data_IF_375825536193
#
_entry.id   IF_375825536193
#
_cell.length_a   1.000
_cell.length_b   1.000
_cell.length_c   1.000
_cell.angle_alpha   90.00
_cell.angle_beta   90.00
_cell.angle_gamma   90.00
#
_symmetry.space_group_name_H-M   'P 1'
#
loop_
_entity.id
_entity.type
_entity.pdbx_description
1 polymer ?
#
# COMPACT_ATOMS: atom_id res chain seq x y z
N UNK A 1 11.88 3.81 -14.62
CA UNK A 1 10.80 2.74 -13.83
C UNK A 1 10.11 3.04 -12.98
N UNK A 2 8.94 2.24 -13.35
CA UNK A 2 7.82 2.11 -12.02
C UNK A 2 7.04 0.54 -12.14
N UNK A 3 6.47 0.08 -11.25
CA UNK A 3 5.21 -0.90 -11.07
C UNK A 3 4.23 -0.50 -10.11
N UNK A 4 2.77 -0.22 -11.18
CA UNK A 4 1.68 -0.82 -10.48
C UNK A 4 1.00 -1.23 -10.28
N UNK A 5 0.37 -1.24 -8.89
CA UNK A 5 -0.34 -2.11 -7.86
C UNK A 5 -1.56 -1.55 -7.60
N UNK A 6 -2.56 -1.99 -7.96
CA UNK A 6 -4.48 -1.92 -7.54
C UNK A 6 -4.59 -3.28 -6.45
N UNK A 7 -4.78 -2.53 -5.34
CA UNK A 7 -5.22 -3.45 -4.48
C UNK A 7 -6.53 -2.88 -4.24
N UNK A 8 -8.17 -4.16 -4.15
CA UNK A 8 -9.40 -3.88 -3.93
C UNK A 8 -9.58 -1.76 -4.24
N UNK A 9 -9.12 -1.66 -5.61
CA UNK A 9 -9.76 -0.27 -5.75
C UNK A 9 -8.72 0.47 -5.34
N UNK A 10 -7.89 0.72 -4.19
CA UNK A 10 -6.63 1.56 -4.35
C UNK A 10 -5.49 0.91 -4.50
N UNK A 11 -4.75 1.82 -4.94
CA UNK A 11 -3.43 2.19 -5.68
C UNK A 11 -2.08 2.27 -5.34
N UNK A 12 -1.07 1.92 -5.27
CA UNK A 12 0.21 1.76 -4.75
C UNK A 12 0.98 2.14 -6.53
N UNK A 13 2.48 2.80 -6.15
CA UNK A 13 3.52 2.42 -7.14
C UNK A 13 4.76 2.02 -6.51
N UNK A 14 5.42 1.36 -7.30
CA UNK A 14 6.74 1.31 -6.35
C UNK A 14 7.97 1.99 -7.34
N UNK A 15 8.77 3.12 -7.40
CA UNK A 15 9.01 3.75 -8.13
C UNK A 15 8.00 4.76 -9.20
N UNK A 16 8.44 5.85 -9.43
CA UNK A 16 7.92 6.72 -10.44
C UNK A 16 8.85 7.45 -11.31
N UNK A 17 9.59 6.66 -12.10
CA UNK A 17 10.13 7.36 -13.15
C UNK A 17 9.73 8.42 -14.22
N UNK A 18 10.63 8.66 -15.15
CA UNK A 18 10.07 9.41 -16.40
C UNK A 18 8.80 8.13 -17.39
N UNK A 19 7.98 9.49 -17.71
CA UNK A 19 7.14 8.64 -18.21
C UNK A 19 6.00 7.79 -17.32
N UNK A 20 5.85 7.56 -16.55
CA UNK A 20 4.99 6.99 -15.67
C UNK A 20 3.89 7.55 -15.64
N UNK A 21 3.57 8.72 -15.64
CA UNK A 21 2.08 9.49 -15.49
C UNK A 21 1.73 8.91 -17.35
N UNK A 22 2.31 9.04 -18.16
CA UNK A 22 1.78 8.92 -19.42
C UNK A 22 1.87 7.46 -19.36
N UNK A 23 2.12 6.58 -19.44
CA UNK A 23 1.95 4.79 -19.52
C UNK A 23 0.62 4.60 -18.60
N UNK A 24 0.40 5.29 -16.89
CA UNK A 24 -0.29 5.17 -16.58
C UNK A 24 -2.19 5.44 -17.04
N UNK A 25 -1.44 6.82 -17.98
CA UNK A 25 -2.87 7.45 -18.52
C UNK A 25 -3.24 6.33 -19.52
N UNK A 26 -2.44 5.95 -20.26
CA UNK A 26 -2.65 5.05 -21.39
C UNK A 26 -3.63 3.65 -20.86
N UNK A 27 -3.27 3.21 -20.29
CA UNK A 27 -3.95 1.91 -19.25
C UNK A 27 -4.95 2.37 -18.52
N UNK A 28 -5.59 3.56 -18.69
CA UNK A 28 -6.27 4.12 -17.96
C UNK A 28 -6.37 3.40 -16.46
N UNK A 29 -5.32 3.42 -15.45
CA UNK A 29 -5.06 3.31 -14.22
C UNK A 29 -5.90 3.95 -13.38
N UNK A 30 -5.84 5.59 -13.47
CA UNK A 30 -6.84 6.33 -12.76
C UNK A 30 -5.46 6.81 -11.88
N UNK A 31 -5.43 8.00 -11.07
CA UNK A 31 -4.67 9.01 -10.71
C UNK A 31 -5.19 9.13 -9.00
N UNK A 32 -6.43 9.50 -8.78
CA UNK A 32 -7.30 9.80 -7.97
C UNK A 32 -7.02 8.86 -6.49
N UNK A 33 -7.25 7.82 -6.85
CA UNK A 33 -6.88 6.27 -5.36
C UNK A 33 -5.67 6.28 -5.22
N UNK A 34 -4.03 6.23 -5.63
CA UNK A 34 -3.13 6.44 -5.29
C UNK A 34 -2.84 6.51 -3.90
N UNK A 35 -2.53 5.53 -2.82
CA UNK A 35 -2.53 6.29 -1.63
C UNK A 35 -0.71 6.39 -0.96
N UNK A 36 0.10 5.61 -1.80
CA UNK A 36 1.16 4.75 -1.46
C UNK A 36 2.00 5.03 -2.31
N UNK A 37 3.09 5.45 -2.49
CA UNK A 37 4.63 6.02 -3.74
C UNK A 37 5.58 5.20 -2.88
N UNK A 38 6.28 4.31 -2.75
CA UNK A 38 7.38 3.26 -2.75
C UNK A 38 8.51 3.88 -3.73
N UNK A 39 9.73 4.96 -3.19
CA UNK A 39 10.95 4.96 -4.24
C UNK A 39 12.25 4.33 -3.30
N UNK A 40 12.54 3.41 -4.51
CA UNK A 40 13.80 2.37 -4.30
C UNK A 40 14.98 3.14 -4.18
N UNK A 41 15.16 3.87 -4.96
CA UNK A 41 16.39 5.04 -4.82
C UNK A 41 16.00 6.52 -5.57
N UNK A 42 17.12 7.71 -5.46
CA UNK A 42 16.76 8.69 -5.98
C UNK A 42 17.70 8.81 -7.22
N UNK A 43 17.99 7.95 -8.22
CA UNK A 43 17.80 8.50 -9.66
C UNK A 43 16.73 8.40 -10.31
N UNK A 44 17.20 9.45 -11.47
CA UNK A 44 16.53 10.29 -12.45
C UNK A 44 15.18 9.58 -12.97
N UNK A 45 15.53 8.24 -13.47
CA UNK A 45 14.48 7.47 -13.84
C UNK A 45 13.59 6.79 -13.14
N UNK A 46 13.99 6.82 -11.99
CA UNK A 46 12.94 6.20 -10.89
C UNK A 46 12.31 7.20 -9.81
N UNK A 47 12.28 8.12 -10.01
CA UNK A 47 12.20 9.26 -9.14
C UNK A 47 11.56 11.15 -9.83
N UNK A 48 12.29 10.98 -11.18
CA UNK A 48 11.69 12.38 -11.50
C UNK A 48 10.32 12.36 -12.26
N UNK A 49 9.78 11.29 -12.34
CA UNK A 49 8.22 11.07 -12.89
C UNK A 49 7.10 11.80 -11.87
N UNK A 50 7.83 11.89 -10.44
CA UNK A 50 6.52 12.36 -9.32
C UNK A 50 6.24 14.04 -9.42
N UNK A 51 7.10 14.49 -10.08
CA UNK A 51 6.56 15.96 -10.18
C UNK A 51 5.64 16.22 -11.10
N UNK A 52 5.32 15.39 -12.49
CA UNK A 52 4.19 15.38 -12.79
C UNK A 52 3.36 14.65 -12.17
N UNK A 53 3.46 13.20 -11.92
CA UNK A 53 2.54 12.70 -11.16
C UNK A 53 1.51 13.32 -10.15
N UNK A 54 2.48 14.00 -9.76
CA UNK A 54 1.40 14.90 -8.44
C UNK A 54 0.54 15.59 -8.69
N UNK A 55 0.71 16.36 -9.59
CA UNK A 55 -0.05 17.23 -10.40
C UNK A 55 -1.11 17.06 -10.65
N UNK A 56 -0.59 15.71 -11.70
CA UNK A 56 -1.90 15.08 -12.02
C UNK A 56 -3.01 14.21 -11.36
N UNK A 57 -2.33 13.84 -9.81
CA UNK A 57 -3.53 13.56 -8.77
C UNK A 57 -4.32 14.20 -8.40
N UNK A 58 -3.68 15.77 -8.51
CA UNK A 58 -4.52 17.04 -7.63
C UNK A 58 -5.21 17.00 -8.61
N UNK A 59 -5.06 17.29 -10.30
CA UNK A 59 -5.79 17.35 -11.38
C UNK A 59 -7.07 16.59 -11.64
N UNK A 60 -6.68 15.26 -11.07
CA UNK A 60 -7.92 14.18 -11.11
C UNK A 60 -8.72 14.24 -9.98
N UNK A 61 -8.42 15.26 -9.24
CA UNK A 61 -9.66 15.25 -7.67
C UNK A 61 -9.38 14.40 -6.83
N UNK A 62 -7.75 14.30 -6.80
CA UNK A 62 -7.58 13.27 -5.25
C UNK A 62 -7.69 14.52 -4.06
N UNK A 63 -7.93 13.97 -3.27
CA UNK A 63 -8.22 14.85 -1.85
C UNK A 63 -7.49 14.08 -0.60
N UNK A 64 -7.57 12.43 -0.62
CA UNK A 64 -7.44 11.88 0.59
C UNK A 64 -5.53 12.18 0.23
N UNK A 65 -5.18 12.04 1.58
CA UNK A 65 -3.40 11.83 1.91
C UNK A 65 -2.84 11.02 0.77
N UNK A 66 -1.69 11.49 0.74
CA UNK A 66 -0.73 10.58 -0.07
C UNK A 66 0.57 9.94 1.39
N UNK A 67 0.90 8.88 0.93
CA UNK A 67 2.01 8.63 1.58
C UNK A 67 3.44 8.51 0.61
N UNK A 68 4.39 8.81 0.80
CA UNK A 68 5.44 8.43 -0.40
C UNK A 68 7.12 7.75 0.75
N UNK A 69 7.43 7.03 0.61
CA UNK A 69 8.60 6.15 1.36
C UNK A 69 9.72 6.12 0.91
N UNK A 70 10.82 6.24 1.03
CA UNK A 70 12.14 6.31 0.46
C UNK A 70 13.11 6.24 1.24
N UNK A 71 14.52 5.79 0.00
CA UNK A 71 15.73 5.57 1.00
C UNK A 71 16.25 6.65 1.81
N UNK A 72 16.99 6.89 2.62
CA UNK A 72 17.69 7.96 2.82
C UNK A 72 18.10 9.13 1.81
N UNK A 73 17.67 10.70 1.91
CA UNK A 73 17.72 11.60 1.38
C UNK A 73 16.47 11.67 0.74
N UNK A 74 15.14 10.76 0.75
CA UNK A 74 13.80 10.98 0.43
C UNK A 74 13.26 12.65 0.70
N UNK A 75 13.49 12.96 1.96
CA UNK A 75 12.61 14.16 2.28
C UNK A 75 13.43 15.31 2.04
N UNK A 76 14.85 15.47 1.38
CA UNK A 76 15.41 16.55 0.73
C UNK A 76 14.76 16.24 -0.45
N UNK A 77 14.86 15.11 -1.62
CA UNK A 77 14.03 15.31 -2.97
C UNK A 77 12.71 15.85 -2.83
N UNK A 78 11.82 15.42 -1.77
CA UNK A 78 10.73 15.80 -1.75
C UNK A 78 10.66 17.56 -1.24
N UNK A 79 11.51 18.17 -0.58
CA UNK A 79 11.47 18.72 -0.18
C UNK A 79 12.01 20.05 -1.65
N UNK A 80 12.73 19.41 -2.46
CA UNK A 80 12.91 20.00 -3.51
C UNK A 80 12.11 19.77 -5.01
N UNK A 81 11.33 18.87 -4.59
CA UNK A 81 9.78 18.78 -5.70
C UNK A 81 9.19 19.42 -4.87
N UNK A 82 8.51 20.19 -3.81
CA UNK A 82 7.80 20.93 -3.44
C UNK A 82 7.93 22.67 -4.13
N UNK A 83 8.81 23.03 -4.35
CA UNK A 83 9.53 24.31 -4.60
C UNK A 83 8.52 24.35 -6.03
N UNK A 84 8.87 22.93 -6.97
CA UNK A 84 8.54 23.10 -8.24
C UNK A 84 6.70 23.05 -8.32
N UNK A 85 6.03 22.11 -7.62
CA UNK A 85 4.96 21.87 -6.94
C UNK A 85 4.09 22.39 -5.91
N UNK A 86 4.17 23.76 -6.62
CA UNK A 86 3.49 24.84 -5.38
C UNK A 86 2.06 24.51 -4.73
N UNK A 87 1.25 23.60 -4.92
CA UNK A 87 -0.35 23.53 -4.64
C UNK A 87 -0.67 22.15 -5.10
N UNK A 88 -0.93 20.94 -3.83
CA UNK A 88 -1.88 20.09 -3.66
C UNK A 88 -3.11 20.18 -3.10
N UNK A 89 -4.10 19.47 -3.69
CA UNK A 89 -5.36 19.61 -2.54
C UNK A 89 -5.24 18.38 -2.05
N UNK A 90 -3.97 17.93 -1.49
CA UNK A 90 -4.01 16.68 -0.71
C UNK A 90 -2.68 16.49 0.32
N UNK A 91 -2.56 15.86 1.07
CA UNK A 91 -2.06 16.07 2.06
C UNK A 91 -0.50 15.01 1.67
N UNK A 92 0.71 15.17 1.72
CA UNK A 92 2.09 14.45 1.00
C UNK A 92 2.70 14.27 2.32
N UNK A 93 3.02 12.89 3.00
CA UNK A 93 3.57 12.41 3.99
C UNK A 93 4.59 11.71 3.63
N UNK A 94 5.82 11.76 3.97
CA UNK A 94 7.25 11.33 4.08
C UNK A 94 8.18 10.47 4.72
N UNK A 95 8.11 9.40 4.36
CA UNK A 95 8.82 8.55 5.05
C UNK A 95 9.96 8.17 4.67
N UNK A 96 10.84 8.34 5.82
CA UNK A 96 12.37 8.04 4.95
C UNK A 96 13.24 6.63 5.88
N UNK A 97 13.44 5.88 5.15
CA UNK A 97 14.34 4.39 5.31
C UNK A 97 13.51 3.92 6.52
N UNK A 98 12.38 3.82 6.51
CA UNK A 98 11.87 2.71 7.75
C UNK A 98 12.76 1.05 7.64
N UNK A 99 13.00 1.33 9.34
CA UNK A 99 13.92 0.01 9.30
C UNK A 99 12.89 -1.01 10.27
N UNK A 100 11.86 -0.74 10.67
CA UNK A 100 10.58 -1.76 11.25
C UNK A 100 9.70 -2.03 10.14
N UNK A 101 8.41 -3.24 10.51
CA UNK A 101 7.53 -3.08 9.42
C UNK A 101 6.11 -2.33 9.91
N UNK A 102 5.68 -1.71 8.85
CA UNK A 102 4.57 -0.64 9.32
C UNK A 102 3.30 -1.20 8.26
N UNK A 103 2.34 -0.78 8.64
CA UNK A 103 1.36 -0.70 7.93
C UNK A 103 0.82 0.69 7.48
N UNK A 104 -0.25 1.27 6.40
CA UNK A 104 -1.06 2.45 6.83
C UNK A 104 -1.80 2.15 7.64
N UNK A 105 -2.09 3.59 8.15
CA UNK A 105 -3.50 3.88 8.82
C UNK A 105 -4.58 4.65 7.65
N UNK A 106 -5.27 3.00 7.01
CA UNK A 106 -5.87 3.16 5.48
C UNK A 106 -7.61 1.95 5.68
N UNK A 107 -8.17 1.96 5.81
CA UNK A 107 -9.38 0.71 5.67
C UNK A 107 -8.97 -0.20 5.05
N UNK A 108 -8.72 0.25 3.62
CA UNK A 108 -8.12 -1.41 3.32
C UNK A 108 -6.54 -1.48 3.08
N UNK A 109 -5.75 -0.38 3.05
CA UNK A 109 -4.45 -0.76 3.17
C UNK A 109 -3.64 -1.40 4.43
N UNK A 110 -4.47 -0.96 5.89
CA UNK A 110 -4.01 -1.72 6.79
C UNK A 110 -3.79 -3.19 6.67
N UNK A 111 -4.33 -3.57 6.02
CA UNK A 111 -4.07 -5.40 5.74
C UNK A 111 -2.80 -5.65 4.84
N UNK A 112 -2.15 -4.39 4.37
CA UNK A 112 -0.66 -4.53 4.02
C UNK A 112 0.29 -4.45 4.72
N UNK A 113 1.56 -5.48 5.20
CA UNK A 113 2.32 -5.07 5.95
C UNK A 113 3.76 -4.82 5.18
N UNK A 114 4.37 -3.27 5.28
CA UNK A 114 4.95 -3.14 4.33
C UNK A 114 6.48 -3.67 5.18
N UNK A 115 7.72 -4.07 4.44
CA UNK A 115 9.07 -4.25 5.15
C UNK A 115 10.25 -3.32 3.85
N UNK A 116 11.25 -3.34 3.92
CA UNK A 116 12.24 -3.01 3.65
C UNK A 116 13.30 -3.50 3.60
N UNK A 117 14.38 -3.53 2.65
CA UNK A 117 15.28 -4.29 2.64
C UNK A 117 16.55 -3.50 2.20
N UNK A 118 17.95 -2.60 2.90
CA UNK A 118 18.89 -2.18 2.05
C UNK A 118 19.61 -3.21 1.10
N UNK A 119 19.99 -2.56 -0.44
CA UNK A 119 20.64 -2.86 -1.51
C UNK A 119 21.74 -2.20 -1.71
N UNK A 120 22.80 -2.99 -2.19
CA UNK A 120 23.74 -2.62 -2.68
C UNK A 120 23.87 -1.83 -3.73
N UNK A 121 23.76 -0.46 -4.04
CA UNK A 121 24.23 -0.06 -5.31
C UNK A 121 24.93 2.03 -5.24
N UNK A 122 24.94 2.30 -5.98
CA UNK A 122 25.95 3.47 -6.47
C UNK A 122 25.08 4.36 -5.71
N UNK A 123 23.79 4.31 -4.96
CA UNK A 123 23.26 5.69 -3.91
C UNK A 123 22.57 4.44 -3.03
N UNK A 124 22.27 5.46 -1.85
CA UNK A 124 21.35 4.93 -0.84
C UNK A 124 19.60 4.04 -1.76
N UNK A 125 19.97 2.61 -1.69
CA UNK A 125 19.30 2.00 -1.70
C UNK A 125 18.02 1.15 -1.36
N UNK A 126 16.55 0.86 -1.68
CA UNK A 126 16.00 0.26 -0.57
C UNK A 126 14.94 -0.85 -1.65
N UNK A 127 15.38 -2.01 -1.08
CA UNK A 127 14.25 -3.08 -1.76
C UNK A 127 13.00 -3.07 -0.76
N UNK A 128 11.13 -3.34 -1.17
CA UNK A 128 10.60 -3.58 -0.74
C UNK A 128 9.78 -5.28 -0.70
N UNK A 129 9.10 -5.10 0.73
CA UNK A 129 8.47 -6.46 0.09
C UNK A 129 7.01 -6.23 1.12
N UNK A 130 6.02 -6.16 0.09
CA UNK A 130 4.71 -5.81 0.48
C UNK A 130 3.77 -7.51 1.30
N UNK A 131 3.11 -7.50 2.22
CA UNK A 131 2.61 -8.65 2.29
C UNK A 131 1.16 -8.33 2.79
N UNK A 132 0.72 -8.95 1.94
CA UNK A 132 -0.96 -8.46 1.74
C UNK A 132 -1.71 -9.91 2.58
N UNK A 133 -2.25 -9.38 3.94
CA UNK A 133 -3.26 -10.58 4.59
C UNK A 133 -4.19 -10.89 3.93
N UNK A 134 -4.53 -12.04 3.81
CA UNK A 134 -5.95 -12.45 3.90
C UNK A 134 -6.76 -13.06 4.51
N UNK A 135 -8.18 -12.87 5.12
CA UNK A 135 -8.94 -12.42 5.96
C UNK A 135 -9.61 -14.17 5.67
N UNK A 136 -9.84 -14.80 6.95
CA UNK A 136 -10.43 -16.32 6.94
C UNK A 136 -12.00 -16.21 5.75
N UNK A 137 -12.04 -17.12 5.07
CA UNK A 137 -13.64 -17.34 4.50
C UNK A 137 -14.78 -17.44 5.22
N UNK A 138 -15.88 -16.83 5.02
CA UNK A 138 -17.03 -17.34 5.69
C UNK A 138 -17.04 -18.88 5.29
N UNK A 139 -17.45 -19.35 6.50
CA UNK A 139 -17.74 -21.03 6.39
C UNK A 139 -19.32 -21.05 6.46
N UNK A 140 -20.10 -21.40 5.90
CA UNK A 140 -21.49 -21.42 6.26
C UNK A 140 -21.67 -22.68 7.37
N UNK A 141 -21.03 -23.82 7.19
CA UNK A 141 -21.14 -25.24 7.59
C UNK A 141 -21.21 -24.82 9.19
N UNK A 142 -19.74 -24.08 9.50
CA UNK A 142 -19.44 -23.80 10.67
C UNK A 142 -20.44 -22.75 11.68
N UNK A 143 -20.72 -21.92 10.82
CA UNK A 143 -21.64 -20.66 11.30
C UNK A 143 -23.38 -21.61 11.69
N UNK A 144 -23.93 -22.30 10.70
CA UNK A 144 -25.20 -23.17 11.54
C UNK A 144 -24.66 -23.94 12.30
N UNK A 145 -23.69 -24.97 12.23
CA UNK A 145 -23.30 -25.89 13.63
C UNK A 145 -22.95 -25.32 14.84
N UNK A 146 -22.49 -23.88 14.85
CA UNK A 146 -22.91 -22.87 15.76
C UNK A 146 -23.69 -22.14 16.26
N UNK A 147 -24.83 -22.40 15.53
CA UNK A 147 -26.11 -21.89 15.86
C UNK A 147 -26.38 -20.50 15.66
N UNK A 148 -25.61 -20.23 14.84
CA UNK A 148 -24.88 -18.24 14.32
C UNK A 148 -26.38 -17.89 13.99
N UNK A 149 -27.18 -17.38 13.88
CA UNK A 149 -28.06 -16.23 13.60
C UNK A 149 -27.97 -15.69 12.25
N UNK A 150 -28.67 -15.72 11.17
CA UNK A 150 -28.06 -15.54 10.11
C UNK A 150 -27.74 -14.13 9.66
N UNK A 151 -28.53 -13.25 10.44
CA UNK A 151 -28.60 -11.36 10.59
C UNK A 151 -27.14 -11.27 11.04
N UNK A 152 -26.57 -11.92 11.49
CA UNK A 152 -24.97 -12.10 12.33
C UNK A 152 -23.96 -11.94 11.26
N UNK A 153 -24.18 -12.92 10.15
CA UNK A 153 -23.16 -13.48 9.54
C UNK A 153 -22.14 -12.59 9.09
N UNK A 154 -22.79 -11.44 8.62
CA UNK A 154 -21.98 -10.62 7.93
C UNK A 154 -21.51 -9.90 8.73
N UNK A 155 -22.11 -9.41 10.06
CA UNK A 155 -21.46 -8.60 10.87
C UNK A 155 -20.04 -9.37 11.46
N UNK A 156 -19.63 -10.71 11.98
CA UNK A 156 -19.09 -11.43 12.21
C UNK A 156 -17.96 -11.35 10.97
N UNK A 157 -17.95 -11.38 10.10
CA UNK A 157 -17.37 -11.00 8.87
C UNK A 157 -15.86 -9.86 8.97
N UNK A 158 -16.47 -8.80 9.43
CA UNK A 158 -16.44 -7.54 9.98
C UNK A 158 -15.57 -7.71 11.36
N UNK A 159 -16.39 -7.75 12.33
CA UNK A 159 -16.16 -7.43 13.85
C UNK A 159 -15.65 -8.84 13.79
N UNK A 160 -14.66 -9.11 15.11
CA UNK A 160 -14.53 -10.09 15.89
C UNK A 160 -15.31 -10.45 16.72
N UNK A 161 -16.30 -9.79 17.72
CA UNK A 161 -17.23 -9.93 18.76
C UNK A 161 -18.61 -9.22 18.10
N UNK A 162 -19.80 -9.70 18.38
CA UNK A 162 -21.11 -9.03 17.99
C UNK A 162 -21.78 -9.67 19.64
N UNK A 163 -22.30 -8.71 20.22
CA UNK A 163 -23.71 -9.38 20.99
C UNK A 163 -24.95 -9.23 20.55
N UNK A 164 -26.15 -10.10 21.00
CA UNK A 164 -26.85 -10.14 20.07
C UNK A 164 -27.90 -11.01 21.14
N UNK A 165 -29.04 -10.57 21.50
CA UNK A 165 -30.12 -10.82 22.39
C UNK A 165 -29.52 -11.69 23.74
N UNK A 166 -28.38 -10.80 24.29
CA UNK A 166 -27.65 -11.02 25.55
C UNK A 166 -26.81 -12.11 25.25
N UNK A 167 -26.14 -12.84 24.05
CA UNK A 167 -25.28 -13.38 23.81
C UNK A 167 -24.56 -13.33 23.08
N UNK A 168 -22.95 -13.53 23.20
CA UNK A 168 -21.61 -12.84 22.57
C UNK A 168 -21.62 -13.76 21.86
N UNK A 169 -21.64 -13.45 20.37
CA UNK A 169 -21.07 -14.57 19.13
C UNK A 169 -19.72 -13.83 18.71
N UNK A 170 -18.93 -14.65 18.11
CA UNK A 170 -17.26 -14.52 18.00
C UNK A 170 -17.38 -15.01 16.16
N UNK A 171 -16.12 -14.10 15.44
CA UNK A 171 -16.23 -14.18 14.39
C UNK A 171 -15.31 -15.90 13.76
N UNK A 172 -14.79 -16.14 14.86
CA UNK A 172 -14.50 -17.42 14.79
C UNK A 172 -15.26 -18.67 14.50
N UNK A 173 -16.37 -18.59 14.99
CA UNK A 173 -17.60 -19.07 14.62
C UNK A 173 -18.13 -19.27 13.28
N UNK A 174 -17.93 -18.37 12.74
CA UNK A 174 -18.75 -18.20 11.37
C UNK A 174 -17.42 -17.79 10.43
N UNK A 175 -15.86 -17.86 10.85
CA UNK A 175 -14.67 -18.30 9.70
C UNK A 175 -14.19 -19.10 9.67
N UNK A 176 -14.24 -20.12 8.71
CA UNK A 176 -12.97 -20.97 8.40
C UNK A 176 -11.48 -20.64 8.80
N UNK A 177 -10.38 -21.45 8.09
CA UNK A 177 -9.53 -21.53 8.55
C UNK A 177 -8.27 -20.34 7.92
N UNK A 178 -7.37 -19.87 9.08
CA UNK A 178 -6.75 -18.63 8.40
C UNK A 178 -6.09 -18.92 6.93
N UNK A 179 -6.04 -18.37 6.23
CA UNK A 179 -5.59 -18.30 5.03
C UNK A 179 -3.94 -17.69 4.58
N UNK A 180 -3.16 -17.96 4.29
CA UNK A 180 -1.23 -17.54 4.00
C UNK A 180 -1.94 -16.62 3.04
N UNK A 181 -1.68 -15.39 3.50
CA UNK A 181 -1.01 -14.23 2.73
C UNK A 181 -0.36 -14.01 1.18
N UNK A 182 0.02 -13.31 0.60
CA UNK A 182 0.45 -13.37 -0.86
C UNK A 182 1.79 -12.20 -0.03
N UNK A 183 3.12 -12.24 -0.72
CA UNK A 183 4.25 -11.40 -0.23
C UNK A 183 4.16 -11.13 -1.51
N UNK A 184 4.73 -9.96 -2.14
CA UNK A 184 5.40 -9.43 -3.08
C UNK A 184 6.42 -8.63 -2.80
N UNK A 185 7.92 -9.16 -3.19
CA UNK A 185 8.94 -8.38 -3.07
C UNK A 185 9.22 -7.89 -4.50
N UNK A 186 9.72 -6.47 -4.31
CA UNK A 186 9.92 -5.94 -5.62
C UNK A 186 11.86 -5.10 -5.27
N UNK A 187 12.76 -5.94 -5.91
CA UNK A 187 13.98 -5.64 -5.63
C UNK A 187 14.66 -4.74 -7.44
N UNK A 188 15.31 -4.24 -7.24
CA UNK A 188 15.71 -2.95 -8.55
C UNK A 188 17.22 -2.69 -8.17
N UNK A 189 18.16 -2.80 -9.27
CA UNK A 189 19.34 -1.65 -9.29
C UNK A 189 20.29 -2.56 -8.20
N UNK A 190 20.63 -3.41 -8.03
CA UNK A 190 21.68 -4.06 -6.90
C UNK A 190 22.43 -5.20 -7.36
N UNK A 191 23.44 -5.16 -6.49
CA UNK A 191 24.41 -6.52 -6.75
C UNK A 191 23.81 -7.72 -5.95
N UNK A 192 23.96 -8.74 -6.46
CA UNK A 192 23.74 -10.28 -5.73
C UNK A 192 23.92 -9.78 -3.90
N UNK A 193 23.42 -9.99 -2.95
CA UNK A 193 23.91 -9.72 -1.74
C UNK A 193 23.11 -11.14 -0.64
N UNK A 194 24.00 -11.38 0.31
CA UNK A 194 23.01 -12.75 0.96
C UNK A 194 21.85 -12.41 1.65
N UNK A 195 21.39 -11.25 1.68
CA UNK A 195 20.07 -11.11 2.17
C UNK A 195 18.91 -11.44 1.47
N UNK A 196 18.95 -11.08 0.20
CA UNK A 196 18.46 -11.23 -1.24
C UNK A 196 17.94 -12.95 -1.50
#
# INVERSE_FOLDING_TARGET
>A
SSLFINYKGRKMLIDCGEGTQIAMKKYNCGFKAIDLILITHLHGDHIIGLIGLLQTMGNSGKTDDLTIVGPVGIIDAMNAIKVLVEYLPYRVYVIENPKEKFSLEHDILKDIEISTIDLEHSTECIGYSLYFKRKAKFDRQKAMSNEVPQILWKKLQEQDTVIYNDKTYYSSMVLGDERKGIKLSFITDTRPTFEI
#
